data_IF_755296062003
#
_entry.id   IF_755296062003
#
_cell.length_a   1.000
_cell.length_b   1.000
_cell.length_c   1.000
_cell.angle_alpha   90.00
_cell.angle_beta   90.00
_cell.angle_gamma   90.00
#
_symmetry.space_group_name_H-M   'P 1'
#
loop_
_entity.id
_entity.type
_entity.pdbx_description
1 polymer ?
#
# COMPACT_ATOMS: atom_id res chain seq x y z
N UNK A 1 27.45 20.29 14.05
CA UNK A 1 26.55 19.40 15.11
C UNK A 1 25.86 18.07 14.92
N UNK A 2 26.28 17.22 15.73
CA UNK A 2 25.67 15.82 15.33
C UNK A 2 24.02 16.09 15.62
N UNK A 3 23.65 15.53 14.05
CA UNK A 3 21.91 15.29 14.45
C UNK A 3 21.87 14.05 15.54
N UNK A 4 21.10 14.31 16.38
CA UNK A 4 20.60 13.01 17.25
C UNK A 4 19.73 12.31 16.80
N UNK A 5 20.19 11.39 17.00
CA UNK A 5 19.86 9.87 16.44
C UNK A 5 18.34 9.51 17.52
N UNK A 6 17.50 9.98 16.55
CA UNK A 6 16.24 9.56 17.54
C UNK A 6 16.27 7.71 17.36
N UNK A 7 15.94 7.42 18.46
CA UNK A 7 16.07 5.76 18.64
C UNK A 7 14.65 5.46 17.60
N UNK A 8 14.54 5.30 16.79
CA UNK A 8 13.60 4.70 15.44
C UNK A 8 12.83 3.16 16.18
N UNK A 9 12.09 3.16 16.98
CA UNK A 9 11.38 2.10 16.89
C UNK A 9 11.07 1.13 15.44
N UNK A 10 10.35 -0.17 15.26
CA UNK A 10 10.57 -0.24 13.99
C UNK A 10 9.38 0.06 13.80
N UNK A 11 9.67 0.58 11.89
CA UNK A 11 8.96 1.23 11.19
C UNK A 11 7.22 0.71 11.02
N UNK A 12 6.92 -0.61 11.09
CA UNK A 12 5.77 -1.12 11.02
C UNK A 12 5.23 -2.17 12.41
N UNK A 13 4.37 -2.28 12.33
CA UNK A 13 3.63 -3.16 13.20
C UNK A 13 3.58 -4.74 12.96
N UNK A 14 3.93 -5.60 13.69
CA UNK A 14 3.79 -6.85 13.76
C UNK A 14 4.99 -7.73 12.59
N UNK A 15 5.31 -8.69 12.04
CA UNK A 15 6.03 -9.87 11.46
C UNK A 15 7.04 -8.52 10.19
N UNK A 16 8.24 -8.55 10.35
CA UNK A 16 9.19 -8.13 9.39
C UNK A 16 8.89 -8.56 8.40
N UNK A 17 9.06 -7.97 7.30
CA UNK A 17 9.12 -8.63 5.10
C UNK A 17 10.17 -8.63 5.06
N UNK A 18 11.10 -9.63 5.56
CA UNK A 18 12.47 -9.41 5.50
C UNK A 18 13.11 -11.12 5.32
N UNK A 19 13.79 -11.24 4.26
CA UNK A 19 14.91 -12.30 4.17
C UNK A 19 13.81 -13.43 3.52
N UNK A 20 13.64 -14.79 4.21
CA UNK A 20 12.63 -15.97 3.46
C UNK A 20 11.08 -15.37 3.43
N UNK A 21 10.80 -14.86 4.98
CA UNK A 21 9.43 -14.45 4.77
C UNK A 21 8.99 -13.41 3.88
N UNK A 22 9.54 -12.40 3.45
CA UNK A 22 9.25 -11.58 2.48
C UNK A 22 9.48 -12.34 0.75
N UNK A 23 10.27 -13.26 0.93
CA UNK A 23 10.50 -13.98 -0.38
C UNK A 23 9.00 -15.50 -0.30
N UNK A 24 9.09 -15.78 0.41
CA UNK A 24 7.01 -16.28 0.83
C UNK A 24 5.95 -15.83 0.56
N UNK A 25 6.39 -14.44 1.20
CA UNK A 25 4.97 -13.50 0.81
C UNK A 25 5.16 -13.23 -0.89
N UNK A 26 6.41 -12.84 -1.51
CA UNK A 26 5.86 -12.64 -2.90
C UNK A 26 5.77 -13.40 -3.74
N UNK A 27 5.86 -14.69 -3.54
CA UNK A 27 5.55 -16.57 -4.32
C UNK A 27 3.99 -16.28 -4.06
N UNK A 28 3.22 -16.10 -2.60
CA UNK A 28 2.10 -16.57 -2.55
C UNK A 28 1.33 -15.18 -3.08
N UNK A 29 1.25 -14.32 -3.56
CA UNK A 29 1.07 -13.18 -3.92
C UNK A 29 0.95 -12.60 -4.95
N UNK A 30 2.07 -13.52 -5.97
CA UNK A 30 1.95 -13.90 -7.52
C UNK A 30 1.03 -14.06 -8.39
N UNK A 31 -0.31 -15.35 -7.26
CA UNK A 31 -1.18 -15.61 -7.82
C UNK A 31 -2.53 -14.48 -7.76
N UNK A 32 -2.37 -13.19 -7.62
CA UNK A 32 -3.19 -12.11 -7.34
C UNK A 32 -3.04 -11.23 -8.75
N UNK A 33 -1.93 -11.86 -9.50
CA UNK A 33 -1.29 -10.91 -10.33
C UNK A 33 -3.36 -10.36 -11.41
N UNK A 34 -4.38 -10.86 -11.53
CA UNK A 34 -5.19 -10.46 -12.53
C UNK A 34 -5.86 -9.19 -11.61
N UNK A 35 -5.68 -9.47 -10.30
CA UNK A 35 -6.74 -8.22 -9.43
C UNK A 35 -5.33 -7.01 -9.93
N UNK A 36 -4.13 -7.20 -9.41
CA UNK A 36 -3.17 -5.97 -9.52
C UNK A 36 -3.55 -5.41 -11.10
N UNK A 37 -3.35 -6.51 -11.73
CA UNK A 37 -3.87 -5.88 -13.22
C UNK A 37 -5.05 -4.88 -13.76
N UNK A 38 -6.32 -5.32 -13.03
CA UNK A 38 -7.54 -4.76 -12.46
C UNK A 38 -7.54 -3.42 -11.84
N UNK A 39 -6.60 -3.67 -11.47
CA UNK A 39 -6.38 -2.72 -10.06
C UNK A 39 -5.46 -1.27 -11.05
N UNK A 40 -4.58 -1.73 -11.57
CA UNK A 40 -3.27 -0.98 -11.96
C UNK A 40 -4.29 -0.15 -13.65
N UNK A 41 -5.69 -0.78 -14.22
CA UNK A 41 -6.48 -0.50 -15.26
C UNK A 41 -7.04 0.42 -14.48
N UNK A 42 -7.66 0.39 -13.03
CA UNK A 42 -8.79 0.89 -12.57
C UNK A 42 -8.11 2.65 -12.43
N UNK A 43 -6.80 2.61 -11.87
CA UNK A 43 -6.02 3.47 -11.20
C UNK A 43 -5.58 4.52 -12.42
N UNK A 44 -5.05 3.75 -13.63
CA UNK A 44 -4.43 4.08 -14.91
C UNK A 44 -5.83 5.11 -15.81
N UNK A 45 -7.26 4.91 -15.39
CA UNK A 45 -7.97 5.72 -16.33
C UNK A 45 -8.51 7.54 -15.79
N UNK A 46 -7.70 6.76 -14.53
CA UNK A 46 -8.12 8.67 -13.61
C UNK A 46 -6.94 9.28 -13.69
N UNK A 47 -5.43 8.73 -14.25
CA UNK A 47 -4.78 9.33 -14.75
C UNK A 47 -4.18 9.80 -15.82
N UNK A 48 -3.61 11.53 -15.99
CA UNK A 48 -3.45 11.80 -17.62
C UNK A 48 -1.98 11.12 -18.02
N UNK A 49 -1.63 11.28 -19.13
CA UNK A 49 -0.67 10.75 -19.79
C UNK A 49 0.53 11.19 -19.27
N UNK A 50 2.03 10.49 -18.93
CA UNK A 50 2.99 10.95 -18.16
C UNK A 50 2.87 11.48 -16.70
N UNK A 51 2.18 11.08 -15.90
CA UNK A 51 1.30 10.87 -14.91
C UNK A 51 2.32 10.67 -13.76
N UNK A 52 3.02 11.18 -12.42
CA UNK A 52 4.11 10.29 -11.63
C UNK A 52 3.30 9.98 -10.78
N UNK A 53 3.40 8.52 -10.36
CA UNK A 53 2.58 7.62 -9.49
C UNK A 53 3.92 7.64 -8.74
N UNK A 54 3.40 7.30 -7.12
CA UNK A 54 4.35 6.51 -6.04
C UNK A 54 3.27 5.59 -5.38
N UNK A 55 3.68 4.22 -5.28
CA UNK A 55 3.32 3.17 -5.06
C UNK A 55 3.95 3.67 -3.49
N UNK A 56 3.06 3.26 -2.39
CA UNK A 56 3.85 2.93 -0.90
C UNK A 56 3.59 1.61 -0.75
N UNK A 57 4.93 0.97 -0.07
CA UNK A 57 4.75 -0.02 0.29
C UNK A 57 4.27 -1.58 -0.46
N UNK A 58 4.69 -1.57 -1.94
CA UNK A 58 4.52 -2.06 -2.91
C UNK A 58 4.79 -3.74 -2.20
N UNK A 59 5.23 -3.52 -1.68
CA UNK A 59 5.92 -5.39 -1.63
C UNK A 59 6.80 -5.93 -2.66
N UNK A 60 6.23 -6.87 -3.18
CA UNK A 60 7.10 -7.66 -4.63
C UNK A 60 6.77 -6.75 -5.84
N UNK A 61 5.97 -5.33 -5.35
CA UNK A 61 6.32 -4.71 -6.64
C UNK A 61 5.28 -4.91 -7.38
N UNK A 62 3.98 -5.99 -7.99
CA UNK A 62 3.18 -6.03 -8.67
C UNK A 62 2.28 -5.42 -9.23
N UNK A 63 1.77 -4.18 -8.90
CA UNK A 63 0.91 -3.16 -8.82
C UNK A 63 1.87 -2.17 -9.46
N UNK A 64 2.54 -1.78 -8.90
CA UNK A 64 3.47 -0.73 -9.54
C UNK A 64 4.36 -1.13 -11.18
N UNK A 65 4.26 -2.46 -10.95
CA UNK A 65 5.09 -3.32 -11.96
C UNK A 65 3.34 -2.95 -13.44
N UNK A 66 2.35 -3.53 -12.84
CA UNK A 66 1.09 -3.62 -14.02
C UNK A 66 1.09 -2.04 -14.44
N UNK A 67 1.04 -0.95 -13.33
CA UNK A 67 0.87 0.19 -13.91
C UNK A 67 1.68 0.79 -14.98
N UNK A 68 3.32 0.27 -15.01
CA UNK A 68 4.30 0.49 -15.87
C UNK A 68 3.80 -0.10 -17.07
N UNK A 69 3.80 -1.19 -17.17
CA UNK A 69 3.00 -1.70 -18.62
C UNK A 69 2.32 -1.52 -18.98
N UNK A 70 1.20 -0.82 -18.54
CA UNK A 70 0.36 0.59 -19.53
C UNK A 70 0.80 1.51 -19.63
N UNK A 71 1.98 1.70 -19.79
CA UNK A 71 3.38 2.35 -20.79
C UNK A 71 3.52 4.08 -20.60
N UNK A 72 2.39 4.96 -19.77
CA UNK A 72 2.34 6.30 -20.26
C UNK A 72 3.20 7.03 -18.78
N UNK A 73 2.96 6.21 -17.87
CA UNK A 73 3.45 6.43 -16.15
C UNK A 73 4.87 6.69 -15.64
N UNK A 74 5.13 7.81 -14.76
CA UNK A 74 6.22 7.19 -14.59
C UNK A 74 6.47 6.47 -12.93
N UNK A 75 6.43 5.76 -12.66
CA UNK A 75 6.01 4.86 -11.36
C UNK A 75 7.52 4.91 -10.87
N UNK A 76 6.92 5.31 -9.18
CA UNK A 76 8.15 5.17 -8.12
C UNK A 76 7.70 3.94 -6.92
N UNK A 77 8.41 3.22 -6.28
CA UNK A 77 7.71 2.48 -5.43
C UNK A 77 8.63 2.89 -4.11
N UNK A 78 7.87 2.96 -2.62
CA UNK A 78 8.88 2.82 -2.02
C UNK A 78 8.39 2.39 -0.83
N UNK A 79 8.81 0.95 -0.05
CA UNK A 79 8.79 0.32 1.05
C UNK A 79 9.97 0.06 1.90
N UNK A 80 9.06 0.23 2.98
CA UNK A 80 10.59 -0.01 4.43
C UNK A 80 11.25 -1.34 4.19
N UNK A 81 10.83 -2.30 3.75
CA UNK A 81 12.01 -3.72 3.69
C UNK A 81 12.65 -3.54 2.48
N UNK A 82 14.16 -3.54 3.19
CA UNK A 82 15.35 -4.31 2.01
C UNK A 82 15.26 -5.43 1.02
N UNK A 83 14.88 -5.83 1.67
CA UNK A 83 13.82 -7.67 1.17
C UNK A 83 12.76 -7.56 -0.51
N UNK A 84 11.79 -6.51 0.19
CA UNK A 84 10.84 -6.16 -1.15
C UNK A 84 11.29 -5.21 -2.27
N UNK A 85 12.19 -4.59 -1.50
CA UNK A 85 12.81 -3.21 -2.22
C UNK A 85 13.56 -4.24 -3.22
N UNK A 86 14.36 -4.98 -3.43
CA UNK A 86 15.27 -5.98 -3.55
C UNK A 86 14.42 -6.94 -5.11
N UNK A 87 13.50 -7.50 -4.14
CA UNK A 87 12.40 -8.16 -4.99
C UNK A 87 11.78 -7.57 -5.66
N UNK A 88 11.14 -6.43 -5.58
CA UNK A 88 10.36 -5.67 -6.57
C UNK A 88 11.42 -5.71 -7.55
N UNK A 89 12.53 -4.61 -7.64
CA UNK A 89 13.70 -4.37 -7.86
C UNK A 89 13.74 -5.75 -9.48
N UNK A 90 14.04 -6.78 -8.86
CA UNK A 90 13.91 -8.64 -9.18
C UNK A 90 13.18 -8.45 -10.60
N UNK A 91 11.68 -8.34 -9.95
CA UNK A 91 10.28 -8.73 -10.98
C UNK A 91 10.16 -7.79 -11.65
N UNK A 92 10.77 -6.01 -11.63
CA UNK A 92 10.11 -5.01 -12.47
C UNK A 92 11.37 -5.43 -14.10
N UNK A 93 12.72 -5.80 -13.01
CA UNK A 93 13.47 -6.19 -14.29
C UNK A 93 12.70 -7.23 -15.26
N UNK A 94 12.33 -8.34 -14.78
CA UNK A 94 11.73 -10.21 -15.37
C UNK A 94 10.77 -9.36 -16.03
N UNK A 95 10.03 -8.47 -15.47
CA UNK A 95 8.97 -8.02 -16.65
C UNK A 95 9.53 -6.87 -17.53
N UNK A 96 10.47 -6.35 -18.13
CA UNK A 96 11.16 -6.00 -19.02
C UNK A 96 10.58 -4.31 -18.84
N UNK A 97 9.95 -3.39 -17.25
CA UNK A 97 10.11 -2.02 -17.15
C UNK A 97 10.94 -1.75 -16.13
N UNK A 98 10.77 -0.43 -16.03
CA UNK A 98 11.73 0.38 -15.01
C UNK A 98 11.27 1.44 -14.31
N UNK A 99 10.93 1.03 -12.92
CA UNK A 99 10.67 1.55 -12.25
C UNK A 99 11.84 1.28 -11.13
N UNK A 100 11.85 3.10 -10.31
CA UNK A 100 12.44 2.99 -9.13
C UNK A 100 11.96 2.54 -7.96
N UNK A 101 12.56 1.30 -7.01
CA UNK A 101 12.72 1.33 -5.91
C UNK A 101 13.56 1.92 -5.02
N UNK A 102 12.66 2.35 -4.25
CA UNK A 102 13.76 3.40 -2.71
C UNK A 102 13.29 2.44 -1.34
N UNK A 103 14.01 2.48 -0.55
CA UNK A 103 14.07 2.11 1.00
C UNK A 103 14.38 2.96 1.79
N UNK A 104 12.58 3.43 2.22
CA UNK A 104 12.14 4.10 3.01
C UNK A 104 11.36 4.56 3.96
N UNK A 105 10.93 4.74 5.07
CA UNK A 105 9.74 4.86 5.86
C UNK A 105 8.85 6.20 5.44
N UNK A 106 7.64 5.51 5.03
CA UNK A 106 6.07 6.28 4.71
C UNK A 106 5.80 7.51 5.50
N UNK A 107 6.39 7.44 6.78
CA UNK A 107 6.51 8.58 7.63
C UNK A 107 7.44 9.41 7.29
N UNK A 108 8.29 9.52 6.66
CA UNK A 108 9.88 10.04 6.54
C UNK A 108 9.89 9.93 4.72
N UNK A 109 9.04 10.70 3.84
CA UNK A 109 9.25 10.11 2.45
C UNK A 109 10.50 10.85 2.03
N UNK A 110 11.54 10.48 1.08
CA UNK A 110 12.66 11.10 0.68
C UNK A 110 12.54 11.85 -0.96
N UNK A 111 11.24 12.25 -0.63
CA UNK A 111 11.21 13.25 -1.87
C UNK A 111 10.89 14.53 -1.66
N UNK A 112 10.74 15.41 -2.67
CA UNK A 112 10.36 16.86 -2.55
C UNK A 112 8.88 16.64 -2.54
N UNK A 113 8.59 18.14 -1.54
CA UNK A 113 6.94 18.05 -2.02
C UNK A 113 6.56 18.58 -3.03
N UNK A 114 5.04 18.39 -3.54
CA UNK A 114 4.82 18.95 -4.31
C UNK A 114 5.00 18.22 -6.19
N UNK A 115 5.12 16.90 -5.95
CA UNK A 115 6.38 16.06 -6.56
C UNK A 115 5.20 15.07 -7.99
N UNK A 116 4.29 14.21 -6.70
CA UNK A 116 3.17 13.26 -7.29
C UNK A 116 2.26 13.28 -7.58
N UNK A 117 1.52 13.02 -8.86
CA UNK A 117 -0.03 12.83 -9.29
C UNK A 117 -0.73 12.36 -8.51
N UNK A 118 -0.56 11.24 -8.15
CA UNK A 118 -1.23 10.14 -7.75
C UNK A 118 0.01 9.61 -6.41
N UNK A 119 -0.40 9.12 -5.60
CA UNK A 119 -0.25 7.75 -4.47
C UNK A 119 -0.90 6.87 -4.23
N UNK A 120 -0.51 5.70 -4.04
CA UNK A 120 -1.28 4.56 -3.98
C UNK A 120 -0.56 3.53 -2.73
N UNK A 121 -1.83 3.23 -1.70
CA UNK A 121 -1.20 2.13 -0.67
C UNK A 121 -2.32 1.05 -0.74
N UNK A 122 -1.77 -0.05 -0.83
CA UNK A 122 -2.58 -1.26 -0.64
C UNK A 122 -1.89 -2.34 0.06
N UNK A 123 -3.20 -2.79 1.02
CA UNK A 123 -3.08 -3.47 2.11
C UNK A 123 -2.08 -3.67 3.08
N UNK A 124 -1.19 -2.16 3.19
CA UNK A 124 -0.06 -1.84 4.21
C UNK A 124 -0.24 -0.96 5.12
N UNK A 125 -1.07 -0.05 5.29
CA UNK A 125 -1.63 1.31 5.85
C UNK A 125 -1.52 0.93 7.57
N UNK A 126 -2.61 -0.31 7.57
CA UNK A 126 -2.76 -0.76 9.06
C UNK A 126 -1.19 -1.36 9.76
N UNK A 127 -0.16 -1.39 9.13
CA UNK A 127 1.00 -2.10 9.62
C UNK A 127 1.81 -0.72 9.55
N UNK A 128 2.12 0.26 9.47
CA UNK A 128 2.43 2.00 9.98
C UNK A 128 2.30 2.25 11.34
N UNK A 129 3.51 2.37 11.87
CA UNK A 129 3.21 2.81 13.14
C UNK A 129 3.03 4.21 13.45
N UNK A 130 3.51 4.65 12.63
CA UNK A 130 3.02 6.21 12.72
C UNK A 130 2.26 6.80 11.46
N UNK A 131 0.93 6.05 11.11
CA UNK A 131 -0.13 6.69 10.49
C UNK A 131 -0.16 7.90 10.14
N UNK A 132 -0.35 8.45 11.09
CA UNK A 132 -0.94 10.26 10.61
C UNK A 132 0.89 10.78 10.53
N UNK A 133 2.03 10.72 10.94
CA UNK A 133 2.91 11.04 10.19
C UNK A 133 3.08 10.30 8.61
N UNK A 134 2.84 9.32 8.25
CA UNK A 134 2.34 8.63 6.60
C UNK A 134 1.64 9.76 6.55
N UNK A 135 0.46 9.83 6.56
CA UNK A 135 -0.55 11.08 5.48
C UNK A 135 -0.37 12.48 5.74
N UNK A 136 0.64 12.91 6.94
CA UNK A 136 1.26 14.15 6.32
C UNK A 136 2.25 14.20 5.13
N UNK A 137 3.04 12.99 5.06
CA UNK A 137 3.86 12.44 4.08
C UNK A 137 3.03 12.96 3.13
N UNK A 138 2.59 11.91 2.93
CA UNK A 138 1.32 11.82 1.50
C UNK A 138 1.22 12.87 0.83
N UNK A 139 0.56 13.74 2.11
CA UNK A 139 -0.07 15.38 2.01
C UNK A 139 0.98 16.18 1.12
N UNK A 140 2.34 16.03 1.84
CA UNK A 140 3.57 16.72 1.52
C UNK A 140 3.92 16.43 0.56
N UNK A 141 4.25 15.36 -0.26
CA UNK A 141 4.66 14.80 -1.61
C UNK A 141 3.53 15.03 -2.79
N UNK A 142 2.38 14.97 -2.82
CA UNK A 142 1.51 15.06 -3.39
C UNK A 142 1.50 16.02 -4.12
N UNK A 143 1.28 17.00 -5.53
CA UNK A 143 1.35 18.25 -5.73
C UNK A 143 -0.08 18.85 -5.83
N UNK A 144 -0.65 19.75 -5.52
CA UNK A 144 -1.71 20.54 -5.57
C UNK A 144 -2.73 19.51 -6.50
N UNK A 145 -3.82 19.52 -6.21
CA UNK A 145 -5.05 18.67 -7.04
C UNK A 145 -4.27 17.57 -7.18
N UNK A 146 -2.98 16.40 -6.88
CA UNK A 146 -3.11 15.25 -6.64
C UNK A 146 -3.98 14.41 -6.02
N UNK A 147 -3.91 13.10 -6.48
CA UNK A 147 -4.97 12.68 -5.43
C UNK A 147 -4.22 11.41 -4.86
N UNK A 148 -4.60 10.91 -3.72
CA UNK A 148 -4.21 9.40 -2.91
C UNK A 148 -5.35 8.50 -2.75
N UNK A 149 -4.71 7.43 -3.23
CA UNK A 149 -5.48 6.03 -2.76
C UNK A 149 -5.53 5.11 -1.78
N UNK A 150 -5.85 4.70 -0.62
CA UNK A 150 -5.51 3.69 0.44
C UNK A 150 -6.57 2.59 0.03
N UNK A 151 -6.15 1.48 -0.27
CA UNK A 151 -7.03 0.25 -0.09
C UNK A 151 -5.91 -0.53 1.03
N UNK A 152 -7.30 -0.53 1.96
CA UNK A 152 -6.88 -1.50 3.16
C UNK A 152 -8.19 -1.98 3.93
N UNK A 153 -7.73 -3.66 4.41
CA UNK A 153 -8.56 -3.82 5.49
C UNK A 153 -9.63 -3.26 6.69
N UNK A 154 -10.63 -3.00 6.74
CA UNK A 154 -11.04 -2.87 8.03
C UNK A 154 -11.09 -3.64 9.10
N UNK A 155 -11.41 -2.64 10.20
CA UNK A 155 -11.08 -3.50 11.71
C UNK A 155 -12.56 -4.11 12.16
N UNK A 156 -13.59 -3.49 11.43
CA UNK A 156 -15.13 -4.11 11.65
C UNK A 156 -15.75 -4.96 10.63
N UNK A 157 -14.75 -5.26 9.92
CA UNK A 157 -15.30 -6.72 8.98
C UNK A 157 -15.91 -8.17 9.71
N UNK A 158 -17.17 -8.28 9.55
CA UNK A 158 -17.48 -9.60 10.16
C UNK A 158 -17.04 -10.87 9.91
N UNK A 159 -17.11 -11.51 10.34
CA UNK A 159 -17.06 -13.02 10.15
C UNK A 159 -17.59 -13.58 9.10
N UNK A 160 -18.27 -13.43 8.83
CA UNK A 160 -19.10 -13.74 7.62
C UNK A 160 -18.28 -13.41 6.33
N UNK A 161 -18.18 -12.39 6.46
CA UNK A 161 -17.32 -11.60 5.11
C UNK A 161 -16.03 -11.70 4.81
N UNK A 162 -15.41 -12.16 6.11
CA UNK A 162 -14.44 -13.34 6.26
C UNK A 162 -14.17 -14.61 5.50
N UNK A 163 -15.06 -14.98 6.22
CA UNK A 163 -15.28 -16.40 5.21
C UNK A 163 -15.86 -16.60 3.91
N UNK A 164 -16.51 -15.40 3.59
CA UNK A 164 -17.21 -15.48 1.91
C UNK A 164 -15.72 -15.29 1.54
N UNK A 165 -14.97 -14.15 1.61
CA UNK A 165 -13.68 -14.09 1.24
C UNK A 165 -12.72 -15.22 0.94
N UNK A 166 -12.77 -15.71 1.95
CA UNK A 166 -11.94 -17.29 2.25
C UNK A 166 -12.74 -18.43 1.18
N UNK A 167 -13.97 -17.73 0.99
CA UNK A 167 -14.43 -19.06 0.53
C UNK A 167 -14.50 -18.84 -1.48
N UNK A 168 -14.09 -17.59 -1.74
CA UNK A 168 -13.57 -17.25 -3.21
C UNK A 168 -12.46 -17.56 -3.80
N UNK A 169 -11.48 -17.93 -2.60
CA UNK A 169 -10.13 -18.66 -3.00
C UNK A 169 -10.49 -19.87 -3.22
N UNK A 170 -9.57 -20.65 -4.46
CA UNK A 170 -9.92 -21.55 -4.51
C UNK A 170 -8.54 -22.14 -3.53
N UNK A 171 -8.98 -22.78 -2.65
CA UNK A 171 -7.81 -22.94 -1.40
C UNK A 171 -8.39 -24.48 -1.40
N UNK A 172 -7.37 -25.19 -0.62
CA UNK A 172 -7.22 -26.50 0.19
C UNK A 172 -8.00 -26.68 1.42
N UNK A 173 -8.38 -27.28 2.54
CA UNK A 173 -8.94 -26.98 3.63
C UNK A 173 -7.79 -26.70 4.37
N UNK A 174 -6.55 -27.07 4.65
CA UNK A 174 -5.72 -26.36 5.71
C UNK A 174 -5.44 -25.02 5.03
N UNK A 175 -5.25 -24.85 3.49
CA UNK A 175 -4.93 -23.24 3.09
C UNK A 175 -6.10 -22.33 3.70
N UNK A 176 -7.04 -22.77 3.38
CA UNK A 176 -8.29 -21.92 3.92
C UNK A 176 -8.51 -21.64 5.62
N UNK A 177 -7.81 -22.39 6.50
CA UNK A 177 -7.94 -22.19 7.45
C UNK A 177 -7.09 -21.41 8.06
N UNK A 178 -5.56 -21.44 7.49
CA UNK A 178 -4.29 -20.54 7.64
C UNK A 178 -5.15 -19.44 6.93
N UNK A 179 -5.53 -19.56 5.62
CA UNK A 179 -5.87 -17.99 5.63
C UNK A 179 -7.12 -17.22 5.88
N UNK A 180 -7.52 -17.76 6.75
CA UNK A 180 -8.81 -16.84 7.90
C UNK A 180 -8.17 -16.70 8.61
N UNK A 181 -7.50 -17.87 8.98
CA UNK A 181 -6.65 -17.13 10.92
C UNK A 181 -5.88 -16.04 10.20
N UNK A 182 -5.12 -15.70 9.70
CA UNK A 182 -3.92 -14.68 8.86
C UNK A 182 -4.90 -13.44 8.91
N UNK A 183 -6.00 -13.77 8.14
CA UNK A 183 -7.35 -12.01 7.81
C UNK A 183 -8.10 -12.13 9.34
N UNK A 184 -7.61 -12.96 10.15
CA UNK A 184 -8.43 -12.52 12.02
C UNK A 184 -6.82 -12.05 12.08
N UNK A 185 -6.15 -12.15 12.02
CA UNK A 185 -4.81 -11.48 12.61
C UNK A 185 -4.39 -9.92 11.85
N UNK A 186 -4.80 -10.19 11.27
CA UNK A 186 -4.90 -8.82 10.26
C UNK A 186 -5.85 -7.76 10.69
N UNK A 187 -6.97 -8.50 10.83
CA UNK A 187 -7.92 -7.32 11.21
C UNK A 187 -7.63 -6.77 12.95
N UNK A 188 -7.25 -7.13 13.36
CA UNK A 188 -6.71 -6.22 14.83
C UNK A 188 -6.00 -5.60 14.49
N UNK A 189 -4.93 -5.66 13.92
CA UNK A 189 -4.24 -4.10 13.15
C UNK A 189 -4.95 -2.83 12.29
N UNK A 190 -5.91 -3.70 11.63
CA UNK A 190 -6.50 -2.58 11.38
C UNK A 190 -7.34 -1.35 11.89
N UNK A 191 -8.10 -0.17 11.04
CA UNK A 191 -8.84 0.75 11.29
C UNK A 191 -10.02 0.65 10.99
N UNK A 192 -11.09 1.43 11.95
CA UNK A 192 -12.39 1.45 11.70
C UNK A 192 -12.45 2.44 10.83
N UNK A 193 -13.50 3.08 10.20
CA UNK A 193 -14.03 3.99 9.30
C UNK A 193 -13.31 5.34 10.41
N UNK A 194 -14.26 5.45 11.27
CA UNK A 194 -14.01 6.49 12.61
C UNK A 194 -12.68 6.76 13.00
N UNK A 195 -11.63 5.51 13.17
CA UNK A 195 -10.36 5.79 13.60
C UNK A 195 -9.62 6.58 11.75
N UNK A 196 -9.54 5.99 10.51
CA UNK A 196 -9.44 6.52 9.47
C UNK A 196 -9.50 8.36 9.17
N UNK A 197 -10.93 8.75 9.48
CA UNK A 197 -11.52 9.85 9.47
C UNK A 197 -10.50 11.17 10.72
N UNK A 198 -10.99 10.17 12.07
CA UNK A 198 -9.97 11.05 12.73
C UNK A 198 -8.33 11.29 12.23
N UNK A 199 -7.49 10.52 12.41
CA UNK A 199 -6.54 10.02 11.72
C UNK A 199 -6.30 11.38 10.32
N UNK A 200 -7.12 11.34 9.53
CA UNK A 200 -7.61 12.16 8.14
C UNK A 200 -7.31 13.90 8.81
N UNK A 201 -8.15 13.48 10.04
CA UNK A 201 -8.76 15.36 9.95
C UNK A 201 -7.31 15.81 10.93
N UNK A 202 -6.61 14.79 11.52
CA UNK A 202 -5.04 16.05 12.01
C UNK A 202 -4.09 16.21 10.95
N UNK A 203 -4.69 16.36 10.08
CA UNK A 203 -3.49 16.61 8.94
C UNK A 203 -4.39 17.09 7.48
N UNK A 204 -3.12 17.88 7.15
CA UNK A 204 -3.71 18.78 6.11
C UNK A 204 -4.73 18.56 4.88
N UNK A 205 -5.18 16.79 4.76
CA UNK A 205 -5.81 16.80 3.43
C UNK A 205 -7.42 17.34 4.39
N UNK A 206 -7.56 17.16 5.93
CA UNK A 206 -8.75 17.55 6.59
C UNK A 206 -10.02 16.26 6.47
N UNK A 207 -10.62 15.95 5.21
CA UNK A 207 -11.20 15.30 4.75
C UNK A 207 -11.01 13.76 3.98
N UNK A 208 -11.56 13.25 3.48
CA UNK A 208 -11.63 12.10 2.43
C UNK A 208 -12.47 11.72 1.90
N UNK A 209 -13.22 10.94 0.92
CA UNK A 209 -13.67 10.17 0.61
C UNK A 209 -13.59 8.79 0.74
N UNK A 210 -14.61 7.72 1.28
CA UNK A 210 -14.56 6.47 2.36
C UNK A 210 -15.47 5.73 1.47
N UNK A 211 -15.00 4.81 0.58
CA UNK A 211 -16.08 3.90 0.37
C UNK A 211 -15.71 2.69 1.00
N UNK A 212 -16.74 2.20 1.68
CA UNK A 212 -16.68 0.64 2.85
C UNK A 212 -17.19 -0.10 2.35
N UNK A 213 -16.37 -1.27 1.59
CA UNK A 213 -16.99 -2.59 1.15
C UNK A 213 -17.06 -3.91 2.51
N UNK A 214 -17.48 -4.95 2.09
CA UNK A 214 -17.43 -5.73 3.57
C UNK A 214 -15.90 -6.30 3.98
N UNK A 215 -15.10 -6.25 3.33
CA UNK A 215 -13.97 -6.62 3.70
C UNK A 215 -12.83 -5.34 4.49
N UNK A 216 -13.01 -4.67 3.52
CA UNK A 216 -12.07 -3.23 3.22
C UNK A 216 -12.62 -1.48 3.04
N UNK A 217 -11.75 -0.71 3.09
CA UNK A 217 -12.17 0.55 2.62
C UNK A 217 -10.98 1.30 1.33
N UNK A 218 -11.81 1.64 0.41
CA UNK A 218 -10.89 2.80 -0.39
C UNK A 218 -10.68 3.58 -0.04
N UNK A 219 -10.06 4.98 0.16
CA UNK A 219 -9.69 5.80 0.81
C UNK A 219 -9.23 6.75 0.18
N UNK A 220 -9.69 7.37 -0.57
CA UNK A 220 -9.53 9.08 -1.70
C UNK A 220 -9.20 10.09 -0.72
N UNK A 221 -7.49 10.35 -1.18
CA UNK A 221 -7.68 11.24 -0.45
C UNK A 221 -7.27 12.98 -1.95
N UNK A 222 -7.67 14.00 -1.46
CA UNK A 222 -7.10 14.62 -2.44
C UNK A 222 -6.51 15.95 -1.75
N UNK A 223 -5.05 16.35 -2.35
CA UNK A 223 -4.68 17.52 -2.11
C UNK A 223 -4.94 18.74 -2.76
N UNK A 224 -5.52 19.76 -2.24
CA UNK A 224 -6.40 20.71 -2.19
C UNK A 224 -4.99 22.16 -2.50
#
# INVERSE_FOLDING_TARGET
MPIASATQGKPYRGIGMEGPIAAWYAKNTAGALPEFRAEARRIAAELEPGAVVLEIAPGPGYLAIELAKLGSFRVTGLDVSHSFVRIAKENAARAGVHIEFRQANASAMPFAADWFDFLVCRAAFKNFTDPVGALREMHRVLRPGGKGLIVDMRKDASNEAIADEVAKMDLGLVSRFMTSAALHSLKKRAYTQAEFERMIAETPFGKAEIDAGPMGFEIRLTKR
#
